data_IF_395424155218
#
_entry.id   IF_395424155218
#
_cell.length_a   1.000
_cell.length_b   1.000
_cell.length_c   1.000
_cell.angle_alpha   90.00
_cell.angle_beta   90.00
_cell.angle_gamma   90.00
#
_symmetry.space_group_name_H-M   'P 1'
#
loop_
_entity.id
_entity.type
_entity.pdbx_description
1 polymer ?
#
# COMPACT_ATOMS: atom_id res chain seq x y z
N UNK A 1 4.72 14.22 -1.15
CA UNK A 1 5.76 15.17 -1.14
C UNK A 1 5.48 16.34 -2.07
N UNK A 2 5.16 15.91 -3.66
CA UNK A 2 4.69 16.70 -4.55
C UNK A 2 3.70 17.88 -4.00
N UNK A 3 2.54 17.16 -3.98
CA UNK A 3 1.05 17.86 -3.83
C UNK A 3 1.19 18.51 -2.46
N UNK A 4 2.49 17.95 -1.46
CA UNK A 4 2.17 18.85 0.08
C UNK A 4 3.37 19.92 -0.43
N UNK A 5 4.45 19.85 -0.61
CA UNK A 5 5.52 20.99 -0.60
C UNK A 5 6.29 21.91 -2.16
N UNK A 6 5.35 21.02 -2.98
CA UNK A 6 6.32 21.44 -4.32
C UNK A 6 5.05 23.06 -5.15
N UNK A 7 5.34 23.63 -5.73
CA UNK A 7 4.73 24.33 -6.28
C UNK A 7 4.28 23.95 -7.63
N UNK A 8 3.34 22.86 -7.92
CA UNK A 8 2.79 22.50 -9.00
C UNK A 8 1.20 23.01 -9.15
N UNK A 9 0.59 23.16 -10.50
CA UNK A 9 -0.31 23.69 -10.58
C UNK A 9 -1.88 22.52 -10.06
N UNK A 10 -3.05 23.72 -9.94
CA UNK A 10 -4.10 22.46 -9.49
C UNK A 10 -3.31 21.76 -8.39
N UNK A 11 -2.83 21.53 -7.19
CA UNK A 11 -2.14 20.27 -6.61
C UNK A 11 -3.47 19.98 -5.79
N UNK A 12 -4.76 20.66 -5.17
CA UNK A 12 -5.76 20.05 -5.11
C UNK A 12 -6.53 18.97 -6.20
N UNK A 13 -6.59 18.98 -7.52
CA UNK A 13 -6.93 18.38 -8.43
C UNK A 13 -6.30 17.07 -8.36
N UNK A 14 -5.27 17.14 -8.78
CA UNK A 14 -4.51 16.00 -9.04
C UNK A 14 -4.36 14.67 -7.84
N UNK A 15 -4.80 15.55 -6.66
CA UNK A 15 -4.72 14.84 -5.06
C UNK A 15 -6.43 13.71 -5.09
N UNK A 16 -7.37 14.74 -5.49
CA UNK A 16 -8.70 14.74 -5.69
C UNK A 16 -8.86 13.38 -6.40
N UNK A 17 -7.97 13.59 -7.76
CA UNK A 17 -8.37 12.84 -9.40
C UNK A 17 -7.65 11.45 -8.64
N UNK A 18 -6.65 11.64 -8.18
CA UNK A 18 -5.73 10.59 -7.72
C UNK A 18 -6.88 9.63 -6.27
N UNK A 19 -7.29 10.37 -5.56
CA UNK A 19 -7.93 9.68 -4.79
C UNK A 19 -9.03 9.27 -4.92
N UNK A 20 -9.97 9.72 -5.61
CA UNK A 20 -11.31 9.51 -6.06
C UNK A 20 -11.28 7.77 -6.78
N UNK A 21 -10.48 7.14 -6.92
CA UNK A 21 -10.02 5.55 -7.57
C UNK A 21 -10.80 4.95 -5.61
N UNK A 22 -10.65 5.49 -4.74
CA UNK A 22 -11.25 4.84 -3.49
C UNK A 22 -12.40 4.74 -2.93
N UNK A 23 -13.19 5.78 -3.81
CA UNK A 23 -14.42 5.81 -3.56
C UNK A 23 -15.76 4.95 -4.29
N UNK A 24 -15.36 4.15 -5.17
CA UNK A 24 -15.78 3.32 -5.37
C UNK A 24 -15.61 1.94 -4.95
N UNK A 25 -16.61 0.78 -4.79
CA UNK A 25 -16.00 -0.27 -4.51
C UNK A 25 -15.35 -1.14 -5.43
N UNK A 26 -14.28 -1.62 -4.62
CA UNK A 26 -13.43 -2.28 -6.13
C UNK A 26 -14.23 -3.44 -6.82
N UNK A 27 -15.03 -4.21 -5.80
CA UNK A 27 -15.90 -4.97 -6.31
C UNK A 27 -16.55 -4.79 -8.18
N UNK A 28 -16.86 -3.46 -8.36
CA UNK A 28 -17.59 -3.01 -9.44
C UNK A 28 -16.22 -2.82 -10.69
N UNK A 29 -14.89 -2.96 -10.12
CA UNK A 29 -13.38 -2.99 -10.87
C UNK A 29 -13.03 -4.39 -11.52
N UNK A 30 -13.77 -5.16 -10.58
CA UNK A 30 -13.85 -6.54 -11.21
C UNK A 30 -13.34 -7.13 -12.56
N UNK A 31 -14.86 -7.29 -13.26
CA UNK A 31 -15.02 -7.84 -14.17
C UNK A 31 -14.18 -6.81 -15.59
N UNK A 32 -14.41 -5.07 -15.43
CA UNK A 32 -13.75 -4.54 -16.42
C UNK A 32 -12.38 -5.24 -16.33
N UNK A 33 -11.55 -5.20 -15.38
CA UNK A 33 -10.33 -5.62 -15.05
C UNK A 33 -10.17 -6.81 -15.75
N UNK A 34 -10.47 -7.75 -15.58
CA UNK A 34 -9.92 -8.84 -15.55
C UNK A 34 -10.43 -9.06 -17.25
N UNK A 35 -11.42 -8.53 -18.10
CA UNK A 35 -11.30 -8.42 -19.13
C UNK A 35 -10.40 -7.77 -19.67
N UNK A 36 -9.33 -6.29 -19.42
CA UNK A 36 -8.99 -5.71 -20.03
C UNK A 36 -7.76 -6.73 -19.90
N UNK A 37 -7.05 -7.06 -18.36
CA UNK A 37 -6.15 -8.28 -18.33
C UNK A 37 -5.87 -9.65 -19.25
N UNK A 38 -7.17 -9.67 -19.09
CA UNK A 38 -7.32 -11.26 -20.17
C UNK A 38 -6.99 -10.51 -21.80
N UNK A 39 -7.26 -9.70 -22.17
CA UNK A 39 -7.08 -8.93 -23.38
C UNK A 39 -5.50 -8.73 -23.78
N UNK A 40 -4.81 -7.98 -23.07
CA UNK A 40 -3.49 -7.79 -22.69
C UNK A 40 -2.51 -8.98 -22.14
N UNK A 41 -2.65 -9.70 -21.92
CA UNK A 41 -2.25 -11.23 -21.00
C UNK A 41 -1.34 -10.60 -20.07
N UNK A 42 -2.20 -9.75 -18.91
CA UNK A 42 -1.72 -9.93 -17.26
C UNK A 42 -2.70 -10.74 -16.57
N UNK A 43 -3.90 -11.21 -17.11
CA UNK A 43 -4.56 -12.26 -16.39
C UNK A 43 -3.13 -13.68 -15.88
N UNK A 44 -3.82 -14.08 -14.85
CA UNK A 44 -2.66 -15.46 -14.58
C UNK A 44 -1.38 -15.36 -14.24
N UNK A 45 -1.15 -14.15 -14.00
CA UNK A 45 0.17 -13.62 -14.44
C UNK A 45 0.59 -12.65 -12.52
N UNK A 46 2.09 -12.94 -12.09
CA UNK A 46 2.38 -12.35 -11.32
C UNK A 46 2.68 -10.61 -11.88
N UNK A 47 3.11 -10.36 -12.33
CA UNK A 47 3.37 -8.73 -13.11
C UNK A 47 1.66 -8.05 -12.86
N UNK A 48 0.67 -8.93 -13.56
CA UNK A 48 -0.81 -8.21 -13.50
C UNK A 48 -1.22 -8.17 -12.05
N UNK A 49 -1.00 -9.23 -11.24
CA UNK A 49 -0.99 -9.31 -9.60
C UNK A 49 -0.50 -7.97 -8.89
N UNK A 50 1.13 -7.44 -9.46
CA UNK A 50 1.75 -6.24 -8.65
C UNK A 50 0.97 -5.24 -9.06
N UNK A 51 0.76 -5.13 -10.47
CA UNK A 51 0.21 -3.88 -10.92
C UNK A 51 -0.97 -3.40 -10.36
N UNK A 52 -1.87 -4.73 -10.03
CA UNK A 52 -3.08 -4.30 -9.58
C UNK A 52 -3.09 -3.38 -8.44
N UNK A 53 -2.69 -4.82 -7.15
CA UNK A 53 -1.77 -4.14 -5.87
C UNK A 53 -1.25 -2.78 -5.76
N UNK A 54 -0.09 -2.19 -6.49
CA UNK A 54 0.15 -0.96 -6.74
C UNK A 54 -1.05 -0.13 -7.13
N UNK A 55 -2.09 -0.20 -7.70
CA UNK A 55 -2.92 1.11 -8.21
C UNK A 55 -3.93 1.08 -7.63
N UNK A 56 -4.21 0.15 -6.45
CA UNK A 56 -5.09 0.04 -5.64
C UNK A 56 -4.52 0.79 -4.31
N UNK A 57 -3.24 0.41 -3.75
CA UNK A 57 -2.16 1.25 -2.58
C UNK A 57 -2.06 2.56 -2.66
N UNK A 58 -1.88 3.35 -3.95
CA UNK A 58 -1.47 4.19 -4.24
C UNK A 58 -2.13 5.53 -3.72
N UNK A 59 -3.69 5.31 -3.94
CA UNK A 59 -4.39 6.60 -3.56
C UNK A 59 -4.47 6.53 -1.82
N UNK A 60 -4.88 5.58 -0.98
CA UNK A 60 -4.82 5.87 0.59
C UNK A 60 -3.43 5.82 0.66
N UNK A 61 -2.28 5.33 0.43
CA UNK A 61 -0.90 5.80 0.70
C UNK A 61 -0.35 7.45 0.58
N UNK A 62 -1.03 7.66 -0.66
CA UNK A 62 -0.55 9.18 -0.87
C UNK A 62 -1.50 9.94 -0.17
N UNK A 63 -2.72 9.64 0.34
CA UNK A 63 -3.60 9.98 0.90
C UNK A 63 -2.82 10.50 2.62
N UNK A 64 -2.46 9.71 3.21
CA UNK A 64 -1.82 9.42 4.36
C UNK A 64 -0.27 10.05 4.65
N UNK A 65 0.61 9.76 3.44
CA UNK A 65 1.74 10.39 3.50
C UNK A 65 1.56 12.19 3.12
N UNK A 66 0.70 12.54 1.93
CA UNK A 66 0.56 14.15 2.02
C UNK A 66 -0.56 14.84 3.17
N UNK A 67 -1.31 13.84 4.17
CA UNK A 67 -1.61 14.50 5.16
C UNK A 67 -0.59 14.69 6.18
N UNK A 68 0.61 14.11 6.31
CA UNK A 68 1.44 13.93 7.49
C UNK A 68 2.63 14.69 6.87
N UNK A 69 2.81 15.00 5.48
CA UNK A 69 4.07 15.89 5.02
C UNK A 69 3.47 17.36 4.71
N UNK A 70 2.17 17.81 4.90
CA UNK A 70 1.45 18.62 5.17
C UNK A 70 1.22 19.65 6.89
N UNK A 71 1.83 18.34 7.87
CA UNK A 71 1.82 18.67 8.83
C UNK A 71 3.28 19.47 9.32
N UNK A 72 3.86 19.19 8.43
CA UNK A 72 5.82 19.65 8.28
C UNK A 72 5.98 21.06 7.88
N UNK A 73 6.44 21.85 8.93
CA UNK A 73 6.64 23.52 8.13
C UNK A 73 7.42 23.64 6.73
N UNK A 74 6.96 24.22 6.23
CA UNK A 74 7.74 24.65 4.79
C UNK A 74 9.04 24.99 5.01
N UNK A 75 9.20 25.78 6.35
CA UNK A 75 10.52 26.81 6.46
C UNK A 75 11.35 25.28 6.80
N UNK A 76 11.49 24.25 6.65
CA UNK A 76 12.35 23.16 6.97
C UNK A 76 13.00 22.98 5.31
N UNK A 77 11.84 22.81 4.47
CA UNK A 77 12.01 22.47 3.39
C UNK A 77 12.53 23.57 1.94
N UNK A 78 12.89 25.12 2.97
CA UNK A 78 12.98 26.58 2.41
C UNK A 78 14.31 26.78 2.75
N UNK A 79 14.76 26.25 3.97
CA UNK A 79 15.96 26.35 4.92
C UNK A 79 16.84 25.45 4.05
N UNK A 80 16.76 24.20 4.07
CA UNK A 80 17.59 23.19 3.31
C UNK A 80 17.49 23.61 1.64
N UNK A 81 16.60 24.36 0.87
CA UNK A 81 17.03 24.67 -0.74
C UNK A 81 17.92 26.20 -0.30
N UNK A 82 18.32 27.15 0.50
CA UNK A 82 18.57 27.96 1.01
C UNK A 82 20.18 27.26 1.04
N UNK A 83 20.30 25.97 1.47
CA UNK A 83 21.82 25.26 1.60
C UNK A 83 22.24 24.69 0.53
N UNK A 84 21.18 25.17 -0.76
CA UNK A 84 21.47 24.42 -1.95
C UNK A 84 21.52 22.61 -2.05
N UNK A 85 20.15 22.42 -1.39
CA UNK A 85 19.76 21.05 -1.32
C UNK A 85 18.80 21.10 -2.79
N UNK A 86 18.38 20.27 -3.55
CA UNK A 86 17.68 19.83 -4.47
C UNK A 86 16.23 19.33 -3.82
N UNK A 87 15.54 19.51 -4.63
CA UNK A 87 14.01 18.40 -4.50
C UNK A 87 14.39 17.33 -3.72
N UNK A 88 15.06 16.48 -4.94
CA UNK A 88 15.01 15.16 -4.48
C UNK A 88 16.09 15.09 -3.02
N UNK A 89 16.75 15.57 -3.18
CA UNK A 89 17.45 15.45 -1.48
C UNK A 89 17.15 16.17 -0.82
N UNK A 90 16.20 16.86 -0.91
CA UNK A 90 14.91 17.29 0.32
C UNK A 90 14.41 16.14 1.04
N UNK A 91 13.34 15.43 -0.56
CA UNK A 91 12.55 14.38 0.00
C UNK A 91 13.63 13.41 0.45
N UNK A 92 14.61 12.97 0.03
CA UNK A 92 14.61 11.77 0.25
C UNK A 92 16.01 11.68 1.76
N UNK A 93 16.57 13.12 2.01
CA UNK A 93 17.51 13.22 3.19
C UNK A 93 16.85 13.38 4.39
N UNK A 94 15.41 14.37 4.08
CA UNK A 94 14.91 15.33 5.25
C UNK A 94 13.41 14.32 5.19
N UNK A 95 12.57 14.37 4.11
CA UNK A 95 11.37 14.09 4.00
C UNK A 95 10.99 12.90 4.58
N UNK A 96 11.80 11.72 3.75
CA UNK A 96 11.74 10.07 4.09
C UNK A 96 12.06 9.26 5.37
N UNK A 97 13.15 10.70 5.87
CA UNK A 97 13.84 9.98 7.40
C UNK A 97 12.57 10.48 8.57
N UNK A 98 12.01 12.02 8.56
CA UNK A 98 11.01 12.47 8.88
C UNK A 98 9.32 10.86 9.03
N UNK A 99 9.60 10.68 7.99
CA UNK A 99 7.89 9.74 7.49
C UNK A 99 8.72 8.35 7.92
N UNK A 100 9.28 8.35 8.60
CA UNK A 100 9.70 6.60 8.56
C UNK A 100 8.22 5.68 9.35
N UNK A 101 7.95 6.56 10.40
CA UNK A 101 6.68 6.08 11.50
C UNK A 101 5.57 5.99 10.56
N UNK A 102 4.96 6.73 9.94
CA UNK A 102 3.65 6.28 8.43
C UNK A 102 3.90 5.63 7.64
N UNK A 103 5.43 5.73 6.95
CA UNK A 103 5.44 4.36 6.13
C UNK A 103 5.39 3.29 6.63
N UNK A 104 6.23 3.13 7.82
CA UNK A 104 5.96 1.53 8.33
C UNK A 104 4.20 1.04 8.51
N UNK A 105 3.75 2.18 9.58
CA UNK A 105 2.11 2.15 9.59
C UNK A 105 1.37 1.58 8.00
N UNK A 106 1.82 2.43 7.34
CA UNK A 106 1.26 2.55 5.99
C UNK A 106 2.06 0.87 4.95
N UNK A 107 3.25 0.16 5.08
CA UNK A 107 3.87 -0.73 4.98
C UNK A 107 2.89 -2.13 5.44
N UNK A 108 2.74 -1.96 6.41
CA UNK A 108 2.70 -3.19 7.55
C UNK A 108 0.47 -2.96 6.98
N UNK A 109 0.02 -2.17 6.82
CA UNK A 109 -1.29 -2.01 6.39
C UNK A 109 -1.75 -2.75 5.58
N UNK A 110 -0.47 -1.90 4.07
CA UNK A 110 -1.00 -2.59 2.75
C UNK A 110 -0.81 -3.94 2.54
N UNK A 111 0.26 -4.28 3.23
CA UNK A 111 0.73 -5.66 3.39
C UNK A 111 -0.57 -6.74 3.96
N UNK A 112 -0.92 -6.22 4.90
CA UNK A 112 -1.95 -7.17 5.74
C UNK A 112 -2.82 -7.62 5.11
N UNK A 113 -3.51 -6.08 4.21
CA UNK A 113 -4.94 -5.98 3.01
C UNK A 113 -4.17 -6.86 2.16
N UNK A 114 -3.00 -6.63 1.29
CA UNK A 114 -2.61 -7.74 0.18
C UNK A 114 -2.51 -9.19 0.73
N UNK A 115 -2.16 -9.65 1.59
CA UNK A 115 -2.16 -10.65 2.24
C UNK A 115 -3.02 -11.31 1.90
N UNK A 116 -3.52 -10.70 3.19
CA UNK A 116 -5.67 -11.26 3.10
C UNK A 116 -6.29 -11.45 2.16
N UNK A 117 -5.91 -10.75 0.87
CA UNK A 117 -6.68 -11.16 -0.36
C UNK A 117 -7.30 -11.84 -0.94
N UNK A 118 -8.47 -12.46 -0.84
CA UNK A 118 -9.29 -13.51 -1.50
C UNK A 118 -9.10 -12.99 -2.20
N UNK A 119 -10.64 -11.97 -2.51
CA UNK A 119 -11.42 -12.11 -4.22
C UNK A 119 -10.61 -11.99 -5.34
N UNK A 120 -9.41 -10.98 -5.36
CA UNK A 120 -8.71 -10.09 -6.28
C UNK A 120 -7.90 -11.87 -6.38
N UNK A 121 -7.38 -12.17 -5.91
CA UNK A 121 -6.76 -13.90 -5.76
C UNK A 121 -7.77 -14.54 -6.48
N UNK A 122 -8.46 -14.99 -6.29
CA UNK A 122 -9.98 -16.00 -6.94
C UNK A 122 -9.95 -15.58 -8.37
N UNK A 123 -9.99 -13.64 -8.57
CA UNK A 123 -10.76 -13.45 -9.97
C UNK A 123 -9.33 -13.51 -10.90
N UNK A 124 -8.22 -13.28 -10.54
CA UNK A 124 -7.03 -12.89 -11.49
C UNK A 124 -6.18 -13.64 -11.53
N UNK A 125 -6.35 -14.84 -11.11
CA UNK A 125 -5.06 -15.95 -10.73
C UNK A 125 -5.97 -17.26 -11.14
N UNK A 126 -5.44 -18.45 -11.71
CA UNK A 126 -5.87 -19.38 -12.28
C UNK A 126 -4.99 -20.72 -11.73
N UNK A 127 -3.56 -20.20 -11.96
CA UNK A 127 -2.34 -21.04 -11.93
C UNK A 127 -2.05 -21.37 -10.33
N UNK A 128 -1.96 -22.24 -9.69
CA UNK A 128 -1.30 -22.48 -7.85
C UNK A 128 -0.62 -21.93 -7.62
N UNK A 129 0.80 -21.59 -8.79
CA UNK A 129 1.75 -20.64 -8.08
C UNK A 129 1.54 -19.06 -8.04
N UNK A 130 0.61 -18.79 -8.80
CA UNK A 130 0.55 -17.57 -8.76
C UNK A 130 -0.93 -17.23 -7.98
N UNK A 131 -1.53 -18.04 -7.43
CA UNK A 131 -2.80 -17.63 -6.40
C UNK A 131 -2.08 -17.24 -5.22
N UNK A 132 -2.53 -15.93 -4.55
CA UNK A 132 -2.40 -15.62 -2.96
C UNK A 132 -2.44 -16.78 -2.34
N UNK A 133 -2.09 -16.16 -0.76
CA UNK A 133 -2.35 -17.31 -0.17
C UNK A 133 -3.37 -17.14 0.51
N UNK A 134 -4.33 -16.46 0.83
CA UNK A 134 -5.62 -16.76 1.39
C UNK A 134 -6.44 -17.03 0.19
N UNK A 135 -6.42 -16.88 -1.45
CA UNK A 135 -6.90 -17.55 -2.56
C UNK A 135 -6.91 -19.32 -2.31
N UNK A 136 -5.55 -19.46 -2.07
CA UNK A 136 -5.14 -20.91 -2.15
C UNK A 136 -5.36 -21.62 -0.80
N UNK A 137 -5.79 -20.76 0.01
CA UNK A 137 -6.38 -21.81 1.41
C UNK A 137 -8.20 -21.94 1.38
N UNK A 138 -8.37 -21.06 0.56
CA UNK A 138 -9.83 -20.79 0.61
C UNK A 138 -10.35 -22.01 -0.49
N UNK A 139 -9.54 -22.75 -1.38
CA UNK A 139 -9.62 -23.83 -2.53
C UNK A 139 -9.27 -25.18 -1.60
N UNK A 140 -8.85 -25.40 -0.56
CA UNK A 140 -8.32 -26.16 0.45
C UNK A 140 -9.37 -27.37 0.66
N UNK A 141 -9.39 -29.09 0.56
CA UNK A 141 -9.74 -29.76 1.45
C UNK A 141 -10.70 -29.26 2.49
N UNK A 142 -11.61 -29.08 2.85
CA UNK A 142 -12.60 -29.01 4.11
C UNK A 142 -12.67 -29.99 5.45
N UNK A 143 -12.11 -31.30 4.13
CA UNK A 143 -12.95 -32.83 5.04
C UNK A 143 -11.33 -33.14 6.03
N UNK A 144 -10.46 -32.29 5.17
CA UNK A 144 -8.97 -32.80 6.23
C UNK A 144 -9.61 -31.14 7.30
N UNK A 145 -9.66 -31.42 8.83
CA UNK A 145 -9.50 -29.80 9.65
C UNK A 145 -8.21 -29.47 10.05
N UNK A 146 -7.49 -30.55 10.65
CA UNK A 146 -6.12 -30.95 11.32
C UNK A 146 -5.04 -30.02 10.16
N UNK A 147 -5.53 -30.03 8.91
CA UNK A 147 -4.06 -29.70 7.61
C UNK A 147 -4.64 -27.99 7.39
N UNK A 148 -5.70 -27.68 7.30
CA UNK A 148 -6.92 -26.55 6.95
C UNK A 148 -6.33 -25.38 8.26
N UNK A 149 -5.96 -25.68 9.67
CA UNK A 149 -6.06 -25.23 10.84
C UNK A 149 -4.60 -24.99 10.77
N UNK A 150 -3.58 -25.69 9.98
CA UNK A 150 -1.99 -26.01 10.41
C UNK A 150 -1.79 -24.80 9.14
N UNK A 151 -2.33 -24.90 7.85
CA UNK A 151 -2.05 -24.30 7.16
C UNK A 151 -2.35 -22.32 7.47
N UNK A 152 -3.81 -22.21 7.87
CA UNK A 152 -3.87 -21.12 8.44
C UNK A 152 -3.28 -20.42 9.59
N UNK A 153 -2.23 -21.29 10.14
CA UNK A 153 -1.22 -20.75 11.37
C UNK A 153 -0.01 -20.64 10.60
N UNK A 154 0.10 -21.15 9.70
CA UNK A 154 1.51 -21.20 8.50
C UNK A 154 1.25 -19.76 7.63
N UNK A 155 0.12 -19.53 7.60
CA UNK A 155 -0.25 -18.57 6.51
C UNK A 155 -0.32 -17.27 7.43
N UNK A 156 -0.28 -17.24 8.92
CA UNK A 156 -0.27 -16.10 9.32
C UNK A 156 0.67 -15.48 10.18
N UNK A 157 2.02 -16.31 9.93
CA UNK A 157 3.34 -15.85 10.37
C UNK A 157 4.05 -14.84 9.71
N UNK A 158 3.90 -14.69 8.87
CA UNK A 158 4.56 -13.32 8.38
C UNK A 158 3.99 -12.18 8.49
N UNK A 159 2.80 -12.06 8.78
CA UNK A 159 1.74 -10.54 8.78
C UNK A 159 2.21 -10.75 10.68
N UNK A 160 2.62 -11.77 11.63
CA UNK A 160 2.72 -11.50 13.11
C UNK A 160 4.61 -11.17 13.02
N UNK A 161 5.24 -12.06 11.95
CA UNK A 161 6.65 -11.50 11.58
C UNK A 161 7.07 -9.73 11.46
N UNK A 162 5.97 -9.61 10.61
CA UNK A 162 6.16 -8.23 10.13
C UNK A 162 5.59 -7.21 11.50
N UNK A 163 4.72 -7.50 12.28
CA UNK A 163 4.52 -6.71 13.36
C UNK A 163 5.32 -6.76 13.93
N UNK A 164 5.80 -7.43 14.50
CA UNK A 164 7.23 -8.01 15.37
C UNK A 164 8.54 -6.72 15.05
N UNK A 165 8.59 -6.46 13.69
CA UNK A 165 9.61 -6.12 13.17
C UNK A 165 9.33 -4.26 13.26
N UNK A 166 8.47 -4.37 12.86
CA UNK A 166 7.83 -2.85 12.66
C UNK A 166 6.97 -2.31 13.96
N UNK A 167 7.22 -2.79 15.15
CA UNK A 167 6.68 -2.51 16.13
C UNK A 167 7.11 -1.38 16.80
N UNK A 168 8.20 -1.33 17.15
CA UNK A 168 9.48 -0.26 17.62
C UNK A 168 8.99 1.12 16.59
N UNK A 169 8.65 1.36 15.26
CA UNK A 169 8.53 2.33 14.53
C UNK A 169 6.84 3.12 14.81
N UNK A 170 5.94 2.16 15.65
CA UNK A 170 4.43 3.19 16.18
C UNK A 170 5.09 4.09 16.77
N UNK A 171 5.60 3.54 17.89
CA UNK A 171 6.13 4.45 19.09
C UNK A 171 6.09 5.47 18.62
N UNK A 172 6.98 5.64 18.18
CA UNK A 172 7.84 7.16 17.36
C UNK A 172 6.69 7.90 16.30
N UNK A 173 5.59 7.64 16.00
CA UNK A 173 4.47 8.14 15.21
C UNK A 173 3.17 8.77 16.02
N UNK A 174 3.28 8.34 17.50
CA UNK A 174 2.00 8.89 18.19
C UNK A 174 2.45 9.92 18.82
N UNK A 175 4.14 10.18 18.85
CA UNK A 175 4.16 11.59 19.79
C UNK A 175 4.16 13.15 19.21
N UNK A 176 3.95 13.02 18.41
CA UNK A 176 3.63 14.21 17.21
C UNK A 176 2.36 15.06 17.28
N UNK A 177 0.96 14.45 18.24
CA UNK A 177 0.18 14.56 17.37
C UNK A 177 -0.57 14.80 19.09
N UNK A 178 0.33 15.43 19.77
CA UNK A 178 -0.16 15.72 21.09
C UNK A 178 0.83 16.99 21.82
N UNK A 179 0.60 18.29 20.73
CA UNK A 179 0.64 19.89 20.67
C UNK A 179 -0.07 20.53 19.80
#
# INVERSE_FOLDING_TARGET
YAIAHLRIKHPMFWFLFIYSGTIFPFQIYLIPIYKAYSRVGLYDTRTGMILFYMAICIPFCMFVLRNFFMGIDKEISESARVDGASKLQVLTRIFVPMAKAPIAILFMSQFNWSWNDLMFGLTFTKTQGIRTVMATVSLMDRGNVPVLFLTCLVASLPTIILFILLQKNFDSGFVYTTK
#
